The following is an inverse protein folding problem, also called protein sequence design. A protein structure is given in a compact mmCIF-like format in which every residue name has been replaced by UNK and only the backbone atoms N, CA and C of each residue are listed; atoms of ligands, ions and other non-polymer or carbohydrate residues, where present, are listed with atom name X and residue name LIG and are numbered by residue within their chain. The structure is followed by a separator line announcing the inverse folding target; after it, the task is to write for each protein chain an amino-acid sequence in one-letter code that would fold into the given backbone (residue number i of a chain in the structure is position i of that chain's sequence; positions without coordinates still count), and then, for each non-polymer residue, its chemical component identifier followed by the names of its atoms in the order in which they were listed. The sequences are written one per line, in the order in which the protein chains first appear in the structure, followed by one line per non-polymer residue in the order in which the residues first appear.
data_IF_646266858270
#
_entry.id   IF_646266858270
#
_cell.length_a   1.000
_cell.length_b   1.000
_cell.length_c   1.000
_cell.angle_alpha   90.00
_cell.angle_beta   90.00
_cell.angle_gamma   90.00
#
_symmetry.space_group_name_H-M   'P 1'
#
loop_
_entity.id
_entity.type
_entity.pdbx_description
1 polymer ?
#
# COMPACT_ATOMS: atom_id res chain seq x y z
N UNK A 1 -46.00 46.66 -34.21
CA UNK A 1 -45.51 44.91 -35.33
C UNK A 1 -44.40 44.57 -33.97
N UNK A 2 -44.18 43.79 -33.52
CA UNK A 2 -43.61 43.19 -32.91
C UNK A 2 -42.29 42.35 -33.88
N UNK A 3 -41.38 42.16 -33.67
CA UNK A 3 -40.01 41.27 -34.37
C UNK A 3 -38.85 42.06 -33.37
N UNK A 4 -38.66 41.37 -32.12
CA UNK A 4 -37.37 41.02 -31.76
C UNK A 4 -36.50 40.63 -32.26
N UNK A 5 -35.46 41.46 -32.52
CA UNK A 5 -34.11 41.06 -32.89
C UNK A 5 -33.57 40.18 -31.85
N UNK A 6 -32.62 38.81 -32.38
CA UNK A 6 -32.22 37.87 -31.79
C UNK A 6 -30.82 38.40 -31.20
N UNK A 7 -31.05 37.84 -29.06
CA UNK A 7 -29.97 38.02 -28.89
C UNK A 7 -29.00 37.62 -28.94
N UNK A 8 -28.32 38.75 -28.68
CA UNK A 8 -26.56 38.45 -28.96
C UNK A 8 -25.95 37.39 -28.59
N UNK A 9 -25.57 36.48 -28.60
CA UNK A 9 -25.47 35.24 -28.50
C UNK A 9 -23.75 35.67 -28.51
N UNK A 10 -22.92 36.39 -27.37
CA UNK A 10 -21.84 36.79 -27.27
C UNK A 10 -20.86 35.23 -26.95
N UNK A 11 -19.88 35.45 -27.97
CA UNK A 11 -19.28 33.65 -28.23
C UNK A 11 -18.46 33.88 -26.40
N UNK A 12 -18.43 32.46 -25.44
CA UNK A 12 -18.11 32.20 -24.04
C UNK A 12 -17.11 31.99 -25.27
N UNK A 13 -16.07 32.00 -25.06
CA UNK A 13 -15.02 32.08 -25.07
C UNK A 13 -14.21 30.94 -24.35
N UNK A 14 -13.32 29.70 -24.70
CA UNK A 14 -13.06 28.59 -23.36
C UNK A 14 -12.44 29.84 -22.07
N UNK A 15 -12.36 30.06 -21.51
CA UNK A 15 -11.87 30.70 -20.30
C UNK A 15 -10.84 29.88 -20.03
N UNK A 16 -9.32 30.14 -20.49
CA UNK A 16 -7.80 29.69 -20.10
C UNK A 16 -8.09 29.78 -18.72
N UNK A 17 -8.14 28.14 -18.07
CA UNK A 17 -8.49 27.97 -16.60
C UNK A 17 -6.84 28.51 -16.22
N UNK A 18 -5.69 27.67 -16.30
CA UNK A 18 -4.52 27.60 -15.90
C UNK A 18 -3.59 28.17 -16.76
N UNK A 19 -2.45 28.88 -16.10
CA UNK A 19 -1.41 29.79 -16.66
C UNK A 19 -0.46 28.92 -17.24
N UNK A 20 -0.34 27.59 -17.34
CA UNK A 20 0.32 26.76 -17.29
C UNK A 20 0.26 25.33 -16.79
N UNK A 21 0.94 24.19 -17.08
CA UNK A 21 1.15 23.30 -16.03
C UNK A 21 1.06 22.50 -15.40
N UNK A 22 2.41 23.74 -14.39
CA UNK A 22 2.59 23.58 -12.93
C UNK A 22 1.37 24.10 -12.32
N UNK A 23 0.52 25.25 -12.61
CA UNK A 23 -0.79 25.69 -11.97
C UNK A 23 -1.62 24.73 -11.87
N UNK A 24 -1.67 24.37 -12.96
CA UNK A 24 -2.66 22.74 -12.91
C UNK A 24 -2.56 21.81 -11.64
N UNK A 25 -0.92 21.45 -11.95
CA UNK A 25 -0.92 20.34 -11.18
C UNK A 25 -0.54 21.09 -9.62
N UNK A 26 -0.74 22.34 -9.50
CA UNK A 26 -1.23 22.49 -7.91
C UNK A 26 -2.14 22.28 -7.27
N UNK A 27 -3.38 22.94 -8.29
CA UNK A 27 -4.54 23.07 -8.79
C UNK A 27 -5.38 22.08 -8.16
N UNK A 28 -4.58 20.32 -8.85
CA UNK A 28 -5.15 19.12 -8.97
C UNK A 28 -4.36 18.48 -7.63
N UNK A 29 -3.35 18.92 -7.10
CA UNK A 29 -2.78 18.06 -5.51
C UNK A 29 -3.16 19.22 -4.66
N UNK A 30 -4.05 20.03 -4.58
CA UNK A 30 -5.05 20.31 -3.49
C UNK A 30 -6.13 19.56 -3.34
N UNK A 31 -6.68 19.14 -4.86
CA UNK A 31 -8.06 18.09 -5.05
C UNK A 31 -7.63 16.70 -4.19
N UNK A 32 -6.46 16.48 -4.51
CA UNK A 32 -6.05 15.02 -3.73
C UNK A 32 -4.99 14.93 -2.21
N UNK A 33 -5.51 15.78 -2.15
CA UNK A 33 -5.03 16.31 -0.50
C UNK A 33 -5.04 14.82 0.39
N UNK A 34 -6.08 14.08 0.25
CA UNK A 34 -6.60 12.83 1.12
C UNK A 34 -5.75 12.23 0.83
N UNK A 35 -4.66 11.84 -0.70
CA UNK A 35 -3.40 11.11 -0.91
C UNK A 35 -2.33 11.69 0.38
N UNK A 36 -1.87 12.84 0.42
CA UNK A 36 -0.98 12.93 1.31
C UNK A 36 -0.15 12.70 1.83
N UNK A 37 1.13 12.08 2.43
CA UNK A 37 1.79 11.23 3.24
C UNK A 37 1.32 9.50 3.27
N UNK A 38 0.42 9.26 2.78
CA UNK A 38 0.15 7.77 2.37
C UNK A 38 1.38 6.79 2.23
N UNK A 39 2.00 5.95 2.51
CA UNK A 39 3.35 5.09 2.48
C UNK A 39 3.03 4.64 1.21
N UNK A 40 1.68 4.21 0.54
CA UNK A 40 1.55 3.05 -0.59
C UNK A 40 1.30 4.33 -2.07
N UNK A 41 1.31 5.27 -1.73
CA UNK A 41 0.91 5.73 -2.78
C UNK A 41 1.67 6.56 -4.03
N UNK A 42 2.01 6.02 -5.08
CA UNK A 42 2.74 6.13 -6.37
C UNK A 42 1.81 7.32 -7.52
N UNK A 43 2.60 8.19 -7.74
CA UNK A 43 2.43 9.17 -8.87
C UNK A 43 3.58 8.62 -10.30
N UNK A 44 2.10 8.52 -10.96
CA UNK A 44 2.81 8.02 -12.34
C UNK A 44 2.00 9.56 -13.83
N UNK A 45 3.32 9.80 -14.27
CA UNK A 45 2.84 11.04 -15.27
C UNK A 45 3.15 10.38 -16.58
N UNK A 46 2.12 10.50 -16.98
CA UNK A 46 1.77 10.22 -18.83
C UNK A 46 2.75 11.18 -19.54
N UNK A 47 3.52 10.27 -20.12
CA UNK A 47 4.86 10.85 -20.58
C UNK A 47 4.30 11.44 -22.03
N UNK A 48 4.67 12.60 -22.90
CA UNK A 48 5.31 13.79 -22.29
C UNK A 48 4.59 14.91 -21.14
N UNK A 49 3.38 15.09 -21.88
CA UNK A 49 2.59 16.07 -21.10
C UNK A 49 2.20 16.09 -20.01
N UNK A 50 1.76 15.08 -19.20
CA UNK A 50 1.45 14.36 -18.15
C UNK A 50 2.99 15.36 -16.98
N UNK A 51 3.89 14.97 -17.11
CA UNK A 51 4.68 15.05 -16.30
C UNK A 51 5.30 16.62 -15.17
N UNK A 52 4.96 17.79 -16.07
CA UNK A 52 5.09 18.67 -15.26
C UNK A 52 3.47 18.73 -14.00
N UNK A 53 2.41 18.48 -14.91
CA UNK A 53 1.44 18.61 -14.17
C UNK A 53 1.76 17.03 -12.87
N UNK A 54 2.19 16.09 -12.78
CA UNK A 54 2.70 14.77 -12.20
C UNK A 54 3.41 15.22 -10.96
N UNK A 55 4.53 16.18 -11.40
CA UNK A 55 5.77 16.33 -10.53
C UNK A 55 5.09 17.14 -9.43
N UNK A 56 4.25 18.67 -9.52
CA UNK A 56 3.31 19.38 -8.80
C UNK A 56 2.50 18.12 -7.60
N UNK A 57 1.74 17.31 -8.29
CA UNK A 57 1.14 16.23 -7.61
C UNK A 57 2.21 15.30 -6.30
N UNK A 58 3.48 15.08 -7.15
CA UNK A 58 3.96 13.97 -6.18
C UNK A 58 4.53 15.15 -5.63
N UNK A 59 5.04 15.88 -5.35
CA UNK A 59 6.05 16.81 -5.04
C UNK A 59 4.52 17.27 -3.11
N UNK A 60 4.05 17.71 -3.90
CA UNK A 60 3.11 18.26 -3.03
C UNK A 60 2.03 16.60 -2.17
N UNK A 61 2.23 15.33 -2.36
CA UNK A 61 1.55 14.55 -1.74
C UNK A 61 2.98 13.70 -0.74
N UNK A 62 4.24 14.05 -1.31
CA UNK A 62 5.30 13.66 -0.49
C UNK A 62 5.28 12.12 -1.48
N UNK A 63 5.23 11.90 -2.60
CA UNK A 63 5.17 10.88 -3.37
C UNK A 63 5.76 10.26 -4.30
N UNK A 64 6.35 9.00 -3.89
CA UNK A 64 7.27 9.03 -5.03
C UNK A 64 6.69 9.11 -6.67
N UNK A 65 7.64 10.00 -7.92
CA UNK A 65 7.21 10.16 -9.18
C UNK A 65 7.77 9.22 -10.04
N UNK A 66 7.01 8.98 -11.05
CA UNK A 66 7.72 7.78 -11.91
C UNK A 66 6.79 8.61 -13.80
N UNK A 67 7.74 7.87 -14.79
CA UNK A 67 6.92 8.21 -15.80
C UNK A 67 6.56 7.13 -16.22
N UNK A 68 5.17 6.61 -16.94
CA UNK A 68 4.53 5.96 -17.24
C UNK A 68 4.65 5.85 -18.75
N UNK A 69 5.05 5.19 -19.72
CA UNK A 69 4.95 5.70 -21.58
C UNK A 69 4.13 4.79 -21.90
N UNK A 70 3.53 5.22 -23.03
CA UNK A 70 2.34 3.86 -23.59
C UNK A 70 2.15 4.67 -24.98
N UNK A 71 2.35 3.40 -25.51
CA UNK A 71 2.04 3.86 -27.17
C UNK A 71 0.75 3.32 -27.74
N UNK A 72 0.63 3.69 -28.60
CA UNK A 72 -0.89 3.15 -29.13
C UNK A 72 -0.79 2.41 -30.72
N UNK A 73 -1.13 1.30 -30.56
CA UNK A 73 -1.21 0.15 -31.60
C UNK A 73 -1.93 0.53 -32.87
N UNK A 74 -1.79 1.36 -33.74
CA UNK A 74 -2.21 2.02 -34.72
C UNK A 74 -3.08 0.62 -35.98
N UNK A 75 -3.85 0.88 -36.24
CA UNK A 75 -4.87 -0.45 -37.60
C UNK A 75 -4.03 -0.46 -38.88
N UNK A 76 -3.85 -1.36 -39.09
CA UNK A 76 -2.71 -1.64 -40.45
C UNK A 76 -3.41 -0.70 -41.54
N UNK A 77 -2.38 0.44 -41.93
CA UNK A 77 -2.78 1.28 -42.88
C UNK A 77 -3.65 2.72 -42.47
N UNK A 78 -3.83 2.73 -40.98
CA UNK A 78 -4.78 3.89 -40.18
C UNK A 78 -4.11 3.70 -39.28
N UNK A 79 -3.22 5.15 -38.83
CA UNK A 79 -2.15 4.83 -37.37
C UNK A 79 -2.93 5.26 -36.39
N UNK A 80 -4.11 6.62 -37.05
CA UNK A 80 -4.85 7.39 -36.22
C UNK A 80 -5.69 6.05 -35.49
N UNK A 81 -6.12 5.03 -36.04
CA UNK A 81 -7.42 4.10 -35.46
C UNK A 81 -6.49 3.02 -34.57
N UNK A 82 -6.59 3.59 -32.98
CA UNK A 82 -6.17 2.36 -32.44
C UNK A 82 -6.65 0.82 -32.33
N UNK A 83 -5.94 0.15 -32.73
CA UNK A 83 -6.50 -1.82 -31.77
C UNK A 83 -6.18 -1.91 -31.01
N UNK A 84 -4.83 -1.25 -30.44
CA UNK A 84 -4.35 -1.61 -28.80
C UNK A 84 -3.60 -0.39 -28.44
N UNK A 85 -2.59 -0.90 -27.21
CA UNK A 85 -1.63 -0.28 -26.65
C UNK A 85 -0.69 -1.16 -26.27
N UNK A 86 0.28 -0.31 -26.35
CA UNK A 86 1.68 -0.74 -25.85
C UNK A 86 2.15 0.02 -24.74
N UNK A 87 2.46 -0.61 -23.06
CA UNK A 87 3.19 0.31 -22.21
C UNK A 87 4.05 -0.03 -21.65
N UNK A 88 4.34 0.67 -20.62
CA UNK A 88 5.89 0.39 -19.34
C UNK A 88 5.58 -1.07 -19.28
N UNK A 89 6.84 -1.68 -19.37
CA UNK A 89 7.09 -2.91 -19.29
C UNK A 89 6.89 -4.34 -20.08
N UNK A 90 7.11 -3.81 -21.38
CA UNK A 90 6.29 -4.12 -22.54
C UNK A 90 4.82 -5.04 -22.30
N UNK A 91 4.08 -4.30 -21.63
CA UNK A 91 2.31 -5.16 -22.00
C UNK A 91 1.95 -4.52 -23.05
N UNK A 92 1.30 -5.45 -23.77
CA UNK A 92 0.19 -5.59 -25.06
C UNK A 92 -1.15 -5.38 -24.43
N UNK A 93 -1.55 -4.86 -24.76
CA UNK A 93 -3.21 -4.35 -24.25
C UNK A 93 -4.03 -4.34 -25.80
N UNK A 94 -5.00 -5.10 -26.70
CA UNK A 94 -5.79 -5.42 -27.74
C UNK A 94 -7.15 -5.14 -27.28
N UNK A 95 -7.82 -4.60 -28.17
CA UNK A 95 -9.65 -4.44 -28.46
C UNK A 95 -9.35 -5.43 -29.40
N UNK A 96 -10.18 -6.93 -28.64
CA UNK A 96 -10.33 -8.26 -29.36
C UNK A 96 -11.42 -7.71 -30.41
N UNK A 97 -12.36 -6.58 -30.11
CA UNK A 97 -13.62 -6.45 -31.13
C UNK A 97 -12.96 -5.78 -32.18
N UNK A 98 -12.16 -4.89 -32.22
CA UNK A 98 -11.19 -3.93 -32.93
C UNK A 98 -10.62 -5.03 -34.02
N UNK A 99 -10.12 -5.99 -33.59
CA UNK A 99 -8.64 -7.01 -34.21
C UNK A 99 -9.92 -7.78 -34.94
N UNK A 100 -10.77 -8.39 -34.71
CA UNK A 100 -11.77 -9.03 -34.76
C UNK A 100 -12.95 -7.81 -36.17
N UNK A 101 -12.91 -7.16 -36.21
CA UNK A 101 -13.82 -6.31 -36.96
C UNK A 101 -13.19 -5.85 -38.48
N UNK A 102 -11.47 -5.65 -38.12
CA UNK A 102 -10.98 -5.44 -39.15
C UNK A 102 -10.12 -6.40 -39.72
N UNK A 103 -10.15 -7.63 -39.31
CA UNK A 103 -9.56 -8.68 -39.60
C UNK A 103 -8.12 -8.54 -39.64
N UNK A 104 -7.73 -8.40 -38.40
CA UNK A 104 -6.06 -7.59 -38.46
C UNK A 104 -5.68 -9.91 -37.89
N UNK A 105 -4.36 -9.42 -38.57
CA UNK A 105 -4.03 -11.31 -38.71
C UNK A 105 -2.76 -11.19 -37.53
N UNK A 106 -2.77 -12.20 -36.64
CA UNK A 106 -2.01 -11.91 -35.68
C UNK A 106 -0.56 -11.78 -35.70
N UNK A 107 -0.14 -11.65 -37.10
CA UNK A 107 1.00 -11.44 -38.04
C UNK A 107 1.16 -9.88 -37.78
N UNK A 108 0.64 -9.43 -38.26
CA UNK A 108 0.14 -7.98 -38.74
C UNK A 108 0.22 -7.06 -37.40
N UNK A 109 -0.62 -7.48 -36.07
CA UNK A 109 -0.53 -6.93 -34.98
C UNK A 109 1.18 -7.70 -34.27
N UNK A 110 1.88 -8.32 -34.60
CA UNK A 110 2.95 -8.79 -34.01
C UNK A 110 3.84 -7.60 -34.61
N UNK A 111 4.18 -7.58 -36.07
CA UNK A 111 4.80 -6.33 -36.60
C UNK A 111 4.99 -4.87 -36.44
N UNK A 112 3.38 -4.71 -35.71
CA UNK A 112 2.72 -3.04 -35.20
C UNK A 112 3.48 -3.37 -33.86
N UNK A 113 3.27 -4.01 -32.57
CA UNK A 113 3.68 -4.29 -31.31
C UNK A 113 5.21 -4.29 -31.27
N UNK A 114 6.49 -4.87 -32.08
CA UNK A 114 7.52 -4.94 -32.26
C UNK A 114 8.10 -3.26 -33.13
N UNK A 115 7.54 -2.95 -33.44
CA UNK A 115 7.79 -1.37 -34.33
C UNK A 115 7.31 -0.55 -33.04
N UNK A 116 6.58 -0.13 -32.15
CA UNK A 116 5.92 0.61 -31.20
C UNK A 116 6.32 0.02 -29.69
N UNK A 117 7.21 -1.25 -29.71
CA UNK A 117 7.85 -1.43 -28.56
C UNK A 117 9.38 -1.11 -28.68
N UNK A 118 9.95 -1.09 -29.96
CA UNK A 118 11.08 -0.57 -30.21
C UNK A 118 11.49 1.18 -29.58
N UNK A 119 10.36 1.77 -29.71
CA UNK A 119 9.94 3.30 -29.43
C UNK A 119 9.96 3.39 -27.93
N UNK A 120 9.08 2.52 -27.94
CA UNK A 120 8.77 2.99 -26.40
C UNK A 120 9.53 2.61 -25.44
N UNK A 121 10.84 1.81 -25.82
CA UNK A 121 11.77 1.19 -25.08
C UNK A 121 12.55 2.39 -25.01
N UNK A 122 13.04 2.89 -26.06
CA UNK A 122 13.89 4.13 -26.54
C UNK A 122 13.57 5.26 -25.86
N UNK A 123 11.92 5.49 -25.32
CA UNK A 123 11.67 6.73 -24.29
C UNK A 123 11.89 6.14 -22.90
N UNK A 124 11.95 5.27 -22.38
CA UNK A 124 12.23 4.69 -21.44
C UNK A 124 13.17 4.83 -20.92
N UNK A 125 14.23 3.92 -21.73
CA UNK A 125 15.40 4.53 -21.53
C UNK A 125 15.61 5.19 -21.45
N UNK A 126 15.30 6.65 -22.21
CA UNK A 126 15.85 8.36 -22.09
C UNK A 126 15.00 8.57 -20.90
N UNK A 127 13.91 8.31 -20.61
CA UNK A 127 13.59 8.91 -19.11
C UNK A 127 14.29 8.53 -17.81
N UNK A 128 13.87 7.35 -17.81
CA UNK A 128 14.44 6.01 -16.66
C UNK A 128 16.35 5.76 -16.28
N UNK A 129 17.10 6.47 -17.29
CA UNK A 129 17.83 5.72 -17.65
C UNK A 129 18.11 4.06 -17.54
N UNK A 130 19.05 4.26 -16.43
CA UNK A 130 19.31 2.44 -15.57
C UNK A 130 18.50 2.01 -14.60
N UNK A 131 17.62 3.14 -14.47
CA UNK A 131 16.72 2.90 -12.69
C UNK A 131 15.74 2.46 -13.43
N UNK A 132 15.12 0.94 -12.56
CA UNK A 132 13.97 0.03 -12.62
C UNK A 132 12.95 0.65 -12.90
N UNK A 133 11.75 0.25 -13.49
CA UNK A 133 10.00 0.34 -13.40
C UNK A 133 9.77 0.56 -11.87
N UNK A 134 9.66 1.45 -11.58
CA UNK A 134 8.73 1.60 -10.06
C UNK A 134 7.89 0.29 -9.71
N UNK A 135 7.85 -0.52 -8.90
CA UNK A 135 6.69 -1.46 -8.58
C UNK A 135 5.72 -1.03 -7.85
N UNK A 136 4.31 -1.09 -8.45
CA UNK A 136 3.26 -0.64 -8.24
C UNK A 136 2.25 -1.89 -7.73
N UNK A 137 3.02 -2.75 -7.83
CA UNK A 137 2.06 -3.77 -6.83
C UNK A 137 1.15 -3.87 -5.63
N UNK A 138 0.22 -3.99 -5.28
CA UNK A 138 -0.72 -3.52 -4.07
C UNK A 138 -0.57 -1.47 -3.43
N UNK A 139 -0.38 -1.55 -4.35
CA UNK A 139 -0.01 0.12 -4.07
C UNK A 139 -1.51 1.04 -4.59
N UNK A 140 -1.84 1.86 -3.94
CA UNK A 140 -2.54 3.28 -4.95
C UNK A 140 -1.70 4.06 -5.59
N UNK A 141 -2.30 3.51 -6.98
CA UNK A 141 -1.49 4.62 -7.82
C UNK A 141 -2.23 5.81 -8.70
N UNK A 142 -1.87 7.14 -8.90
CA UNK A 142 -2.48 7.77 -9.53
C UNK A 142 -1.96 8.69 -10.43
N UNK A 143 -2.59 8.27 -11.69
CA UNK A 143 -2.50 8.23 -13.28
C UNK A 143 -2.70 9.66 -12.95
N UNK A 144 -1.42 10.70 -13.68
CA UNK A 144 -1.31 12.08 -14.41
C UNK A 144 -1.14 12.20 -15.90
N UNK A 145 -2.34 13.12 -16.30
CA UNK A 145 -1.59 13.50 -17.72
C UNK A 145 -2.33 14.98 -17.49
N UNK A 146 -1.77 16.14 -18.67
CA UNK A 146 -1.78 17.33 -18.87
C UNK A 146 -3.67 17.79 -19.36
N UNK A 147 -3.86 16.93 -19.69
CA UNK A 147 -5.69 16.81 -19.60
C UNK A 147 -6.25 15.43 -20.28
N UNK A 148 -7.41 15.27 -20.48
CA UNK A 148 -8.26 13.96 -20.93
C UNK A 148 -9.01 14.60 -22.23
N UNK A 149 -8.74 14.50 -23.55
CA UNK A 149 -9.28 14.67 -24.67
C UNK A 149 -10.45 13.55 -25.05
N UNK A 150 -9.77 12.22 -26.14
CA UNK A 150 -10.52 11.38 -26.00
C UNK A 150 -10.51 10.27 -25.25
N UNK A 151 -9.48 10.39 -24.43
CA UNK A 151 -9.02 9.33 -23.41
C UNK A 151 -8.02 8.36 -23.99
N UNK A 152 -8.22 8.10 -25.13
CA UNK A 152 -7.71 6.78 -25.68
C UNK A 152 -5.94 6.43 -25.05
N UNK A 153 -5.12 7.49 -24.99
CA UNK A 153 -4.32 6.84 -23.86
C UNK A 153 -3.66 6.98 -22.78
N UNK A 154 -5.15 7.09 -21.88
CA UNK A 154 -5.00 7.13 -20.40
C UNK A 154 -5.96 5.76 -20.30
N UNK A 155 -7.10 5.02 -21.48
CA UNK A 155 -7.45 3.89 -21.33
C UNK A 155 -6.60 3.45 -21.66
N UNK A 156 -5.91 3.20 -22.45
CA UNK A 156 -4.55 1.85 -22.50
C UNK A 156 -3.47 2.09 -21.40
N UNK A 157 -3.13 3.14 -20.77
CA UNK A 157 -2.55 3.60 -19.24
C UNK A 157 -3.15 2.27 -18.23
N UNK A 158 -4.75 3.13 -17.95
CA UNK A 158 -5.34 1.79 -17.03
C UNK A 158 -5.03 0.42 -17.03
N UNK A 159 -5.62 0.25 -18.32
CA UNK A 159 -5.33 -1.54 -18.87
C UNK A 159 -4.17 -2.13 -18.58
N UNK A 160 -3.15 -1.52 -19.30
CA UNK A 160 -1.77 -1.69 -18.86
C UNK A 160 -1.65 -1.45 -17.41
N UNK A 161 -1.71 -0.68 -16.55
CA UNK A 161 -1.79 -0.51 -15.03
C UNK A 161 -2.54 -1.94 -14.21
N UNK A 162 -3.99 -2.28 -14.61
CA UNK A 162 -4.22 -3.51 -14.32
C UNK A 162 -3.65 -4.35 -13.76
N UNK A 163 -2.83 -4.72 -14.89
CA UNK A 163 -2.56 -6.39 -14.89
C UNK A 163 -1.11 -5.83 -14.18
N UNK A 164 -0.92 -4.89 -13.63
CA UNK A 164 0.34 -5.15 -12.11
C UNK A 164 -0.53 -5.17 -11.02
N UNK A 165 -1.90 -5.59 -10.96
CA UNK A 165 -2.37 -5.77 -9.59
C UNK A 165 -2.00 -4.48 -8.83
N UNK A 166 -2.04 -3.37 -9.08
CA UNK A 166 -2.51 -2.16 -7.94
C UNK A 166 -3.52 -2.44 -6.98
N UNK A 167 -3.37 -1.92 -6.04
CA UNK A 167 -4.67 -1.84 -5.07
C UNK A 167 -5.57 -0.88 -4.95
N UNK A 168 -5.38 0.20 -5.86
CA UNK A 168 -6.16 1.06 -6.27
C UNK A 168 -5.50 2.26 -7.51
N UNK A 169 -6.49 2.29 -8.50
CA UNK A 169 -6.00 3.33 -9.59
C UNK A 169 -6.82 4.42 -9.96
N UNK A 170 -5.95 5.13 -9.12
CA UNK A 170 -6.79 6.82 -9.06
C UNK A 170 -6.41 8.15 -10.88
N UNK A 171 -7.58 8.09 -11.56
CA UNK A 171 -6.69 9.04 -12.55
C UNK A 171 -7.17 10.54 -11.99
N UNK A 172 -6.26 11.13 -12.27
CA UNK A 172 -6.04 13.05 -11.74
C UNK A 172 -5.53 13.96 -13.49
N UNK A 173 -6.23 14.70 -13.76
CA UNK A 173 -6.40 15.18 -15.01
C UNK A 173 -6.60 16.69 -14.60
N UNK A 174 -6.37 17.88 -15.51
CA UNK A 174 -6.50 19.17 -15.09
C UNK A 174 -8.27 19.35 -15.99
N UNK A 175 -7.75 19.21 -16.90
CA UNK A 175 -9.07 19.53 -17.95
C UNK A 175 -9.62 18.81 -18.79
N UNK A 176 -10.54 17.44 -18.56
CA UNK A 176 -11.77 16.71 -19.88
C UNK A 176 -12.77 17.12 -19.39
N UNK A 177 -13.98 16.99 -20.69
CA UNK A 177 -15.19 16.80 -21.15
C UNK A 177 -15.58 15.57 -19.87
N UNK A 178 -16.64 16.46 -19.73
CA UNK A 178 -17.77 15.99 -18.61
C UNK A 178 -18.25 14.05 -19.01
N UNK A 179 -18.14 13.81 -20.48
CA UNK A 179 -18.51 12.83 -20.76
C UNK A 179 -17.14 11.46 -20.62
N UNK A 180 -16.71 12.06 -20.91
CA UNK A 180 -15.16 11.15 -20.51
C UNK A 180 -14.80 11.01 -19.18
N UNK A 181 -15.29 12.13 -18.22
CA UNK A 181 -14.52 11.51 -16.74
C UNK A 181 -15.71 10.44 -16.37
N UNK A 182 -17.02 10.39 -16.44
CA UNK A 182 -18.07 9.77 -16.70
C UNK A 182 -17.60 8.21 -17.10
N UNK A 183 -16.71 7.93 -18.60
CA UNK A 183 -16.96 6.61 -18.45
C UNK A 183 -15.62 6.31 -18.06
N UNK A 184 -14.05 7.30 -17.52
CA UNK A 184 -13.20 6.61 -16.87
C UNK A 184 -13.50 6.34 -15.61
N UNK A 185 -15.04 6.92 -14.79
CA UNK A 185 -15.27 6.38 -13.33
C UNK A 185 -15.98 5.28 -13.41
N UNK A 186 -16.55 4.38 -14.18
CA UNK A 186 -16.99 2.76 -14.58
C UNK A 186 -15.27 2.39 -14.66
N UNK A 187 -13.80 2.42 -14.87
CA UNK A 187 -12.90 1.75 -15.45
C UNK A 187 -11.85 1.83 -14.17
N UNK A 188 -12.22 2.99 -13.13
CA UNK A 188 -11.04 3.33 -12.09
C UNK A 188 -11.73 3.23 -10.50
N UNK A 189 -10.90 3.39 -9.68
CA UNK A 189 -11.24 3.38 -8.47
C UNK A 189 -11.57 4.84 -8.34
N UNK A 190 -11.59 5.93 -8.62
CA UNK A 190 -11.49 7.36 -8.56
C UNK A 190 -11.15 8.46 -9.93
N UNK A 191 -11.92 9.71 -10.28
CA UNK A 191 -11.09 10.13 -11.22
C UNK A 191 -11.54 11.33 -10.44
N UNK A 192 -10.05 12.35 -10.53
CA UNK A 192 -10.17 13.37 -10.17
C UNK A 192 -10.03 14.54 -11.08
N UNK A 193 -11.07 15.48 -11.50
CA UNK A 193 -10.76 16.51 -12.63
C UNK A 193 -10.96 18.08 -12.00
N UNK A 194 -9.80 18.68 -12.48
CA UNK A 194 -10.24 20.59 -11.95
C UNK A 194 -11.32 20.78 -13.10
N UNK A 195 -11.26 20.60 -13.81
CA UNK A 195 -12.49 21.39 -14.51
C UNK A 195 -13.36 20.62 -15.76
N UNK A 196 -14.28 21.01 -16.02
CA UNK A 196 -14.95 20.32 -16.99
C UNK A 196 -15.73 21.71 -17.67
N UNK A 197 -14.74 22.01 -18.90
CA UNK A 197 -15.27 23.17 -19.72
C UNK A 197 -16.00 22.49 -21.12
N UNK A 198 -17.09 22.87 -20.97
CA UNK A 198 -18.09 23.00 -22.43
C UNK A 198 -18.28 24.44 -23.09
N UNK A 199 -17.72 24.08 -24.69
CA UNK A 199 -17.62 23.02 -25.22
C UNK A 199 -15.92 22.78 -25.38
N UNK A 200 -15.80 21.63 -25.16
CA UNK A 200 -14.20 20.90 -24.71
C UNK A 200 -13.61 20.72 -26.26
N UNK A 201 -12.86 21.34 -26.97
CA UNK A 201 -12.38 21.30 -28.31
C UNK A 201 -10.67 20.92 -28.06
N UNK A 202 -9.95 21.16 -27.20
CA UNK A 202 -8.92 20.53 -27.10
C UNK A 202 -8.22 20.52 -25.78
N UNK A 203 -7.31 19.86 -25.20
CA UNK A 203 -6.62 19.97 -23.84
C UNK A 203 -5.56 21.50 -23.98
N UNK A 204 -5.33 22.14 -25.06
CA UNK A 204 -4.33 22.89 -24.92
C UNK A 204 -5.06 24.43 -24.87
N UNK A 205 -6.56 24.09 -24.60
CA UNK A 205 -7.27 25.66 -24.67
C UNK A 205 -7.85 25.95 -23.13
N UNK A 206 -7.38 24.72 -22.29
CA UNK A 206 -7.51 25.62 -20.88
C UNK A 206 -6.23 26.08 -20.44
N UNK A 207 -5.09 25.96 -21.18
CA UNK A 207 -3.95 26.60 -21.14
C UNK A 207 -3.86 28.05 -21.38
N UNK A 208 -2.63 28.83 -20.73
CA UNK A 208 -1.97 30.20 -21.41
C UNK A 208 -1.11 29.76 -21.94
N UNK A 209 -0.01 28.87 -21.24
CA UNK A 209 0.81 28.70 -21.74
C UNK A 209 1.30 26.76 -22.10
N UNK A 210 0.96 26.49 -23.49
CA UNK A 210 0.61 24.81 -23.58
C UNK A 210 1.87 24.39 -24.51
N UNK A 211 3.06 25.27 -24.39
CA UNK A 211 4.31 24.54 -25.23
C UNK A 211 4.20 23.41 -24.76
N UNK A 212 4.86 22.93 -25.85
CA UNK A 212 5.32 21.20 -25.80
C UNK A 212 7.01 20.60 -24.74
N UNK A 213 6.21 20.15 -24.15
CA UNK A 213 7.11 19.31 -23.04
C UNK A 213 8.46 18.29 -23.70
N UNK A 214 10.00 18.99 -23.92
CA UNK A 214 10.53 18.69 -24.20
C UNK A 214 11.16 17.12 -23.06
N UNK A 215 11.79 16.13 -23.85
CA UNK A 215 12.59 15.02 -23.65
C UNK A 215 13.05 15.33 -22.27
N UNK A 216 14.13 16.84 -22.16
CA UNK A 216 15.07 16.84 -20.98
C UNK A 216 14.19 17.34 -19.88
N UNK A 217 12.84 18.12 -20.19
CA UNK A 217 11.92 18.90 -19.00
C UNK A 217 11.67 17.82 -18.30
N UNK A 218 11.44 16.62 -18.98
CA UNK A 218 11.00 15.01 -18.32
C UNK A 218 12.25 14.51 -17.57
N UNK A 219 13.54 14.29 -17.89
CA UNK A 219 14.29 14.04 -17.29
C UNK A 219 14.66 14.45 -15.78
N UNK A 220 15.11 15.78 -16.01
CA UNK A 220 15.34 16.79 -15.13
C UNK A 220 13.60 16.65 -13.94
N UNK A 221 12.65 16.95 -14.40
CA UNK A 221 11.46 16.41 -13.46
C UNK A 221 11.71 14.36 -12.82
N UNK A 222 12.21 13.90 -12.98
CA UNK A 222 11.86 12.74 -13.17
C UNK A 222 13.41 12.55 -11.85
N UNK A 223 14.50 13.17 -12.02
CA UNK A 223 15.81 13.16 -11.10
C UNK A 223 15.28 14.81 -9.66
N UNK A 224 14.62 15.13 -10.15
CA UNK A 224 13.96 16.08 -8.55
C UNK A 224 12.96 15.06 -7.89
N UNK A 225 13.86 15.23 -6.53
CA UNK A 225 13.10 14.49 -5.79
C UNK A 225 11.40 15.06 -5.41
N UNK A 226 10.94 14.07 -4.96
CA UNK A 226 9.14 14.71 -5.38
C UNK A 226 8.84 14.18 -3.53
N UNK A 227 9.42 12.72 -3.20
CA UNK A 227 9.39 12.99 -2.04
C UNK A 227 11.23 13.16 -1.35
N UNK A 228 10.09 13.24 0.54
CA UNK A 228 11.24 13.69 1.16
C UNK A 228 12.52 12.44 0.52
N UNK A 229 13.75 11.78 1.44
CA UNK A 229 14.83 10.98 1.14
C UNK A 229 13.38 9.85 2.03
N UNK A 230 13.21 8.75 0.74
CA UNK A 230 12.35 7.85 1.03
C UNK A 230 13.00 7.24 2.34
N UNK A 231 12.43 6.67 3.45
CA UNK A 231 12.96 5.93 4.66
C UNK A 231 12.59 4.67 2.95
N UNK A 232 14.08 4.65 2.38
CA UNK A 232 13.84 3.82 1.78
C UNK A 232 14.39 2.06 2.88
N UNK A 233 13.03 1.58 2.63
CA UNK A 233 13.25 -0.16 3.10
C UNK A 233 14.10 -0.48 1.89
N UNK A 234 15.90 -0.70 2.34
CA UNK A 234 16.31 -1.09 1.89
C UNK A 234 16.14 -2.78 1.12
N UNK A 235 16.52 -2.47 -0.07
CA UNK A 235 15.57 -4.42 -1.04
C UNK A 235 15.98 -5.09 0.11
N UNK A 236 14.89 -5.54 0.44
CA UNK A 236 14.71 -6.99 0.70
C UNK A 236 15.62 -7.48 2.07
N UNK A 237 15.09 -7.05 2.95
CA UNK A 237 16.27 -7.36 3.92
C UNK A 237 16.26 -8.05 4.38
N UNK A 238 17.24 -9.14 4.38
CA UNK A 238 17.16 -10.37 4.53
C UNK A 238 16.51 -11.08 5.81
N UNK A 239 15.74 -12.22 6.34
CA UNK A 239 15.10 -11.75 7.62
C UNK A 239 16.00 -12.04 8.70
N UNK A 240 17.44 -12.22 8.24
CA UNK A 240 18.77 -12.18 9.45
C UNK A 240 19.34 -10.69 9.11
N UNK A 241 18.81 -9.92 7.71
CA UNK A 241 19.13 -8.36 8.36
C UNK A 241 18.38 -7.70 9.47
N UNK A 242 16.99 -8.19 9.23
CA UNK A 242 16.13 -7.87 9.77
C UNK A 242 16.17 -7.87 11.98
N UNK A 243 16.32 -9.45 11.47
CA UNK A 243 16.73 -9.93 12.86
C UNK A 243 17.82 -8.81 13.55
N UNK A 244 19.57 -8.90 12.55
CA UNK A 244 20.61 -8.82 13.32
C UNK A 244 20.49 -7.27 13.96
N UNK A 245 19.71 -6.14 13.56
CA UNK A 245 19.26 -4.63 13.72
C UNK A 245 18.70 -4.67 14.95
N UNK A 246 17.70 -5.96 15.91
CA UNK A 246 16.61 -5.57 16.61
C UNK A 246 17.49 -7.01 17.45
N UNK A 247 18.33 -7.79 17.38
CA UNK A 247 18.79 -8.86 18.48
C UNK A 247 19.87 -7.80 19.09
N UNK A 248 18.99 -8.26 20.59
CA UNK A 248 19.97 -7.30 21.83
C UNK A 248 21.18 -8.76 22.44
N UNK A 249 22.25 -8.46 22.05
CA UNK A 249 23.49 -9.43 22.73
C UNK A 249 22.87 -9.91 24.15
N UNK A 250 23.15 -11.23 24.31
CA UNK A 250 22.51 -11.53 25.92
C UNK A 250 23.21 -12.64 26.15
N UNK A 251 24.61 -12.69 26.41
CA UNK A 251 25.00 -14.18 26.88
C UNK A 251 25.31 -14.95 27.68
N UNK A 252 24.56 -13.79 28.67
CA UNK A 252 24.25 -14.84 29.81
C UNK A 252 22.37 -15.58 29.57
N UNK A 253 21.73 -15.55 28.42
CA UNK A 253 20.99 -16.08 28.43
C UNK A 253 19.56 -14.73 28.67
N UNK A 254 19.59 -13.84 29.18
CA UNK A 254 18.88 -12.90 29.53
C UNK A 254 19.45 -11.30 28.97
N UNK A 255 18.80 -10.62 28.62
CA UNK A 255 19.52 -9.02 28.34
C UNK A 255 19.92 -8.27 29.78
N UNK A 256 20.51 -7.13 29.83
CA UNK A 256 20.59 -6.73 31.41
C UNK A 256 19.43 -6.22 31.56
N UNK A 257 19.06 -5.70 33.23
CA UNK A 257 17.50 -4.88 33.28
C UNK A 257 17.76 -3.33 32.86
N UNK A 258 18.56 -3.00 32.71
CA UNK A 258 18.44 -1.75 31.86
C UNK A 258 18.07 -1.94 30.49
N UNK A 259 18.55 -2.80 29.80
CA UNK A 259 18.41 -2.90 28.09
C UNK A 259 16.71 -3.19 28.27
N UNK A 260 16.60 -4.31 29.50
CA UNK A 260 14.87 -4.60 29.36
C UNK A 260 14.11 -3.76 30.17
N UNK A 261 14.59 -2.68 30.21
CA UNK A 261 13.78 -1.48 30.97
C UNK A 261 13.40 -0.47 29.87
N UNK A 262 14.48 -0.33 28.75
CA UNK A 262 14.56 0.50 27.53
C UNK A 262 13.51 -0.28 26.82
N UNK A 263 13.89 -1.76 26.62
CA UNK A 263 12.98 -2.49 25.82
C UNK A 263 11.55 -2.65 26.50
N UNK A 264 11.49 -2.62 27.09
CA UNK A 264 9.41 -2.55 27.79
C UNK A 264 9.36 -1.15 28.22
N UNK A 265 9.57 0.09 28.10
CA UNK A 265 9.49 1.26 28.51
C UNK A 265 7.86 1.51 29.60
N UNK A 266 7.44 2.22 28.86
CA UNK A 266 5.64 2.42 29.59
C UNK A 266 5.11 0.78 28.94
N UNK A 267 5.27 0.16 27.88
CA UNK A 267 4.30 -0.83 27.51
C UNK A 267 3.83 -1.39 28.38
N UNK A 268 2.28 -1.10 28.54
CA UNK A 268 1.55 -2.17 29.14
C UNK A 268 1.22 -3.62 28.86
N UNK A 269 1.28 -3.92 27.84
CA UNK A 269 1.53 -5.14 27.01
C UNK A 269 3.05 -5.79 26.49
N UNK A 270 3.57 -6.95 26.42
CA UNK A 270 5.32 -7.12 26.47
C UNK A 270 4.89 -8.61 26.53
N UNK A 271 4.93 -9.27 25.07
CA UNK A 271 4.89 -10.33 24.57
C UNK A 271 6.79 -11.30 24.90
N UNK A 272 6.93 -12.15 25.47
CA UNK A 272 7.78 -13.21 25.34
C UNK A 272 7.46 -14.37 24.90
N UNK A 273 8.62 -14.37 23.66
CA UNK A 273 8.61 -15.55 23.01
C UNK A 273 9.99 -16.55 22.95
N UNK A 274 10.28 -17.75 22.51
CA UNK A 274 11.72 -18.96 22.24
C UNK A 274 11.14 -18.95 20.99
N UNK A 275 12.60 -19.38 20.45
CA UNK A 275 12.95 -19.82 19.00
C UNK A 275 13.04 -20.94 18.61
N UNK A 276 13.00 -22.03 20.19
CA UNK A 276 13.18 -23.64 19.86
C UNK A 276 12.57 -23.66 21.62
N UNK A 277 11.79 -25.09 21.20
CA UNK A 277 11.09 -25.85 22.35
C UNK A 277 11.95 -26.46 22.97
N UNK A 278 11.88 -27.14 24.11
CA UNK A 278 12.47 -28.31 25.34
C UNK A 278 13.84 -27.62 25.39
N UNK A 279 14.71 -26.60 25.22
CA UNK A 279 15.84 -26.04 25.67
C UNK A 279 15.66 -25.15 26.57
N UNK A 280 16.40 -26.07 27.79
CA UNK A 280 16.61 -25.12 29.24
C UNK A 280 16.73 -23.87 29.77
N UNK A 281 17.66 -23.52 29.19
CA UNK A 281 18.46 -22.15 28.75
C UNK A 281 17.26 -21.12 28.64
N UNK A 282 16.56 -21.22 27.53
CA UNK A 282 15.13 -20.14 26.92
C UNK A 282 14.27 -20.57 28.19
N UNK A 283 13.76 -21.48 28.94
CA UNK A 283 12.99 -21.71 29.77
C UNK A 283 13.32 -20.99 31.17
N UNK A 284 14.59 -20.58 31.61
CA UNK A 284 15.10 -20.18 32.45
C UNK A 284 15.47 -18.62 32.32
N UNK A 285 15.45 -18.00 31.31
CA UNK A 285 15.53 -17.08 30.38
C UNK A 285 14.16 -16.43 30.56
N UNK A 286 13.37 -17.44 30.24
CA UNK A 286 11.67 -16.79 30.20
C UNK A 286 10.79 -16.51 31.55
N UNK A 287 11.32 -17.38 32.40
CA UNK A 287 11.57 -17.13 33.99
C UNK A 287 11.89 -15.74 34.60
N UNK A 288 13.06 -15.79 33.96
CA UNK A 288 13.85 -14.87 34.80
C UNK A 288 12.97 -13.32 34.03
N UNK A 289 12.89 -13.20 33.14
CA UNK A 289 12.53 -12.06 32.27
C UNK A 289 10.90 -11.74 33.11
N UNK A 290 10.13 -12.41 33.04
CA UNK A 290 8.81 -12.44 33.71
C UNK A 290 8.63 -12.08 35.44
N UNK A 291 9.87 -12.95 35.90
CA UNK A 291 9.93 -12.04 37.45
C UNK A 291 9.86 -11.16 37.69
N UNK A 292 11.07 -10.49 36.84
CA UNK A 292 11.37 -8.91 36.88
C UNK A 292 10.45 -8.02 36.20
N UNK A 293 9.26 -8.50 35.51
CA UNK A 293 8.38 -7.86 34.71
C UNK A 293 7.08 -7.45 36.06
N UNK A 294 7.37 -8.63 36.93
CA UNK A 294 6.40 -8.70 37.73
C UNK A 294 6.51 -8.16 38.75
N UNK A 295 8.24 -8.24 39.56
CA UNK A 295 8.52 -7.67 41.10
C UNK A 295 9.16 -6.44 41.00
N UNK A 296 9.47 -5.89 39.65
CA UNK A 296 10.20 -4.42 39.13
C UNK A 296 9.22 -3.11 38.50
N UNK A 297 8.57 -4.10 37.28
CA UNK A 297 7.46 -3.49 36.59
C UNK A 297 6.12 -3.28 36.60
N UNK A 298 6.15 -4.09 37.93
CA UNK A 298 4.40 -3.67 38.55
C UNK A 298 3.57 -4.94 37.39
N UNK A 299 3.95 -5.80 36.67
CA UNK A 299 3.01 -6.54 35.74
C UNK A 299 2.07 -7.58 36.84
N UNK A 300 0.20 -7.64 36.31
CA UNK A 300 0.10 -8.40 37.97
C UNK A 300 -0.65 -9.44 37.01
N UNK A 301 -0.67 -10.04 36.07
CA UNK A 301 -1.51 -11.16 35.37
C UNK A 301 -0.16 -11.55 34.45
N UNK A 302 -0.36 -13.16 33.93
CA UNK A 302 0.41 -13.76 33.46
C UNK A 302 -0.72 -14.71 32.41
N UNK A 303 -1.00 -14.56 31.10
CA UNK A 303 -1.07 -15.62 30.71
C UNK A 303 0.55 -17.03 29.98
N UNK A 304 -0.46 -17.93 29.90
CA UNK A 304 0.63 -18.80 29.22
C UNK A 304 0.01 -20.01 28.03
N UNK A 305 0.15 -20.11 26.77
CA UNK A 305 -0.05 -21.50 25.82
C UNK A 305 0.48 -22.70 26.80
N UNK A 306 0.30 -23.54 26.53
CA UNK A 306 0.76 -24.79 27.01
C UNK A 306 0.17 -25.98 25.78
N UNK A 307 1.25 -26.54 25.41
CA UNK A 307 0.77 -27.81 24.38
C UNK A 307 1.33 -28.81 25.11
N UNK A 308 0.84 -30.20 25.65
CA UNK A 308 0.74 -31.16 26.68
C UNK A 308 -0.44 -32.32 26.77
N UNK A 309 -0.09 -33.22 26.74
CA UNK A 309 -1.63 -34.04 26.79
C UNK A 309 -1.23 -34.68 28.78
N UNK A 310 -2.52 -33.82 29.39
CA UNK A 310 -2.60 -34.71 30.58
C UNK A 310 -4.02 -35.61 30.11
N UNK A 311 -4.01 -36.61 31.26
CA UNK A 311 -4.29 -37.82 30.61
C UNK A 311 -6.26 -37.42 30.62
N UNK A 312 -7.19 -37.50 30.28
CA UNK A 312 -8.57 -37.15 29.66
C UNK A 312 -9.07 -35.58 29.63
N UNK A 313 -8.49 -35.48 28.25
CA UNK A 313 -9.72 -35.05 27.67
C UNK A 313 -10.19 -33.29 27.90
N UNK A 314 -9.44 -32.06 27.66
CA UNK A 314 -9.62 -31.04 26.90
C UNK A 314 -8.54 -30.03 27.22
N UNK A 315 -8.96 -29.35 26.00
CA UNK A 315 -8.01 -28.17 25.17
C UNK A 315 -8.06 -27.05 26.19
N UNK A 316 -7.61 -26.22 26.85
CA UNK A 316 -7.71 -25.03 27.87
C UNK A 316 -6.74 -24.10 27.71
N UNK A 317 -6.88 -22.81 27.57
CA UNK A 317 -5.93 -21.87 28.23
C UNK A 317 -5.88 -21.68 29.94
N UNK A 318 -4.58 -21.04 30.20
CA UNK A 318 -4.63 -20.80 31.59
C UNK A 318 -4.36 -19.13 31.81
N UNK A 319 -4.80 -18.77 32.58
CA UNK A 319 -4.85 -17.32 33.30
C UNK A 319 -4.37 -17.16 34.65
N UNK A 320 -3.45 -16.86 35.31
CA UNK A 320 -3.07 -17.07 36.50
C UNK A 320 -2.93 -15.42 37.27
N UNK A 321 -3.99 -14.39 38.01
CA UNK A 321 -3.75 -13.26 38.49
C UNK A 321 -2.37 -13.72 39.61
N UNK A 322 -1.76 -12.65 39.78
CA UNK A 322 -0.34 -13.39 40.64
C UNK A 322 -0.86 -11.80 41.31
N UNK A 323 -1.42 -12.00 42.65
CA UNK A 323 -1.05 -11.14 44.06
C UNK A 323 -0.46 -12.31 45.37
N UNK A 324 0.88 -13.11 44.87
CA UNK A 324 1.71 -13.82 46.15
C UNK A 324 2.90 -14.03 45.64
N UNK A 325 3.78 -13.81 46.39
CA UNK A 325 5.38 -14.21 46.04
C UNK A 325 5.67 -15.77 45.65
N UNK A 326 4.32 -16.29 45.42
CA UNK A 326 4.52 -17.90 45.74
C UNK A 326 4.52 -18.54 44.01
N UNK A 327 4.10 -17.85 42.93
CA UNK A 327 3.90 -18.12 41.57
C UNK A 327 5.55 -18.12 40.96
N UNK A 328 5.96 -17.48 41.45
CA UNK A 328 8.08 -17.18 40.95
C UNK A 328 8.41 -18.50 41.04
N UNK A 329 8.51 -19.24 42.56
CA UNK A 329 8.59 -20.54 42.56
C UNK A 329 8.13 -21.91 41.44
N UNK A 330 6.93 -21.59 41.33
CA UNK A 330 6.69 -22.25 40.41
C UNK A 330 6.89 -22.61 38.88
N UNK A 331 7.29 -21.73 38.24
CA UNK A 331 7.57 -21.17 37.17
C UNK A 331 9.31 -21.99 36.60
N UNK A 332 10.06 -22.06 38.30
CA UNK A 332 11.33 -22.27 38.12
C UNK A 332 11.73 -23.82 38.09
N UNK A 333 11.17 -24.36 38.32
CA UNK A 333 10.93 -25.57 38.45
C UNK A 333 10.79 -26.95 37.51
N UNK A 334 10.11 -26.34 36.07
CA UNK A 334 9.73 -27.10 35.08
C UNK A 334 11.22 -27.61 34.62
N UNK A 335 11.94 -27.99 35.63
CA UNK A 335 12.82 -29.17 34.67
C UNK A 335 12.29 -30.77 34.83
N UNK A 336 11.14 -30.97 34.38
CA UNK A 336 10.25 -32.11 34.42
C UNK A 336 9.54 -32.28 35.38
N UNK A 337 8.20 -33.01 35.20
CA UNK A 337 7.64 -33.43 36.44
C UNK A 337 8.47 -34.77 37.13
N UNK A 338 7.87 -34.70 38.34
CA UNK A 338 8.24 -36.08 39.29
C UNK A 338 7.18 -36.74 40.16
N UNK A 339 7.18 -38.07 40.54
CA UNK A 339 5.74 -38.87 40.37
C UNK A 339 5.18 -38.56 42.03
N UNK A 340 4.02 -39.20 42.08
CA UNK A 340 3.56 -39.85 43.01
C UNK A 340 2.37 -38.37 43.68
N UNK A 341 1.33 -39.07 43.83
CA UNK A 341 0.39 -38.97 44.93
C UNK A 341 0.65 -38.08 46.61
N UNK A 342 -0.47 -36.68 46.52
CA UNK A 342 -0.22 -36.43 47.88
C UNK A 342 -1.91 -35.13 47.38
N UNK A 343 -3.02 -35.99 47.67
CA UNK A 343 -4.18 -35.18 48.14
C UNK A 343 -4.40 -34.30 47.89
N UNK A 344 -5.61 -33.67 47.40
CA UNK A 344 -6.72 -32.60 46.79
C UNK A 344 -7.35 -32.21 48.22
N UNK A 345 -8.00 -30.95 47.69
CA UNK A 345 -9.06 -30.72 46.72
C UNK A 345 -8.81 -28.72 46.58
N UNK A 346 -8.65 -28.49 45.09
CA UNK A 346 -9.43 -27.00 44.50
C UNK A 346 -10.93 -27.66 43.48
N UNK A 347 -11.73 -27.02 44.01
CA UNK A 347 -12.83 -27.34 43.31
C UNK A 347 -13.52 -25.86 42.37
N UNK A 348 -13.56 -26.26 41.43
CA UNK A 348 -14.41 -25.08 40.37
C UNK A 348 -14.11 -24.52 39.18
N UNK A 349 -13.92 -24.74 38.22
CA UNK A 349 -13.07 -24.23 36.80
C UNK A 349 -14.69 -24.18 35.92
N UNK A 350 -15.21 -23.29 35.49
CA UNK A 350 -16.25 -23.18 34.12
C UNK A 350 -15.70 -22.26 33.38
N UNK A 351 -15.57 -22.99 31.66
CA UNK A 351 -15.41 -22.67 30.43
C UNK A 351 -16.44 -22.61 29.41
N UNK A 352 -16.65 -21.74 28.40
CA UNK A 352 -17.09 -21.96 27.45
C UNK A 352 -17.14 -21.19 26.53
N UNK A 353 -17.18 -22.00 25.19
CA UNK A 353 -16.16 -22.10 23.76
C UNK A 353 -16.71 -21.07 22.59
N UNK A 354 -16.28 -21.26 21.22
CA UNK A 354 -16.73 -20.20 20.16
C UNK A 354 -18.04 -20.92 19.65
N UNK A 355 -17.93 -19.68 18.91
CA UNK A 355 -18.55 -19.21 17.58
C UNK A 355 -19.97 -18.34 17.75
N UNK A 356 -20.43 -17.77 16.59
CA UNK A 356 -21.33 -16.45 16.63
C UNK A 356 -21.99 -15.39 16.99
N UNK A 357 -22.31 -14.46 16.22
CA UNK A 357 -22.75 -13.24 16.22
C UNK A 357 -23.25 -12.33 17.88
N UNK A 358 -23.21 -11.09 17.59
CA UNK A 358 -23.84 -9.93 18.11
C UNK A 358 -23.82 -9.26 19.36
N UNK A 359 -23.72 -8.01 19.82
CA UNK A 359 -24.35 -7.20 20.54
C UNK A 359 -23.92 -7.63 21.89
N UNK A 360 -23.29 -6.17 22.29
CA UNK A 360 -23.65 -5.82 23.53
C UNK A 360 -23.25 -6.12 24.84
N UNK A 361 -22.37 -5.40 25.77
CA UNK A 361 -22.78 -4.94 26.95
C UNK A 361 -22.94 -5.44 28.55
N UNK A 362 -21.56 -5.20 29.19
CA UNK A 362 -21.95 -5.70 30.65
C UNK A 362 -20.96 -3.90 31.25
N UNK A 363 -21.54 -3.19 32.09
CA UNK A 363 -20.95 -1.90 32.71
C UNK A 363 -20.59 -2.53 33.79
N UNK A 364 -19.14 -2.47 34.37
CA UNK A 364 -18.56 -2.24 35.69
C UNK A 364 -17.82 -0.95 36.29
N UNK A 365 -18.62 -0.39 36.89
CA UNK A 365 -17.70 1.37 37.86
C UNK A 365 -17.31 0.25 39.02
N UNK A 366 -16.05 0.47 38.93
CA UNK A 366 -15.19 0.64 40.23
C UNK A 366 -13.79 1.20 40.49
N UNK A 367 -13.41 2.08 39.89
CA UNK A 367 -12.21 2.27 40.47
C UNK A 367 -10.87 2.11 40.11
N UNK A 368 -10.21 2.30 39.20
CA UNK A 368 -8.80 2.42 38.29
C UNK A 368 -9.10 1.96 36.88
N UNK A 369 -8.19 1.98 35.88
CA UNK A 369 -8.53 1.49 34.69
C UNK A 369 -8.13 -0.42 34.89
N UNK A 370 -9.04 -1.25 34.87
CA UNK A 370 -8.78 -2.78 34.34
C UNK A 370 -7.91 -2.28 33.25
N UNK A 371 -6.33 -3.01 33.71
CA UNK A 371 -5.83 -3.38 31.75
C UNK A 371 -5.86 -4.65 32.24
N UNK A 372 -6.93 -5.73 31.38
CA UNK A 372 -7.46 -6.62 31.31
C UNK A 372 -6.84 -7.56 30.28
N UNK A 373 -5.97 -8.63 29.74
CA UNK A 373 -6.52 -9.87 29.03
C UNK A 373 -5.07 -9.32 27.63
N UNK A 374 -4.52 -10.76 27.78
CA UNK A 374 -3.33 -11.38 26.93
C UNK A 374 -3.70 -12.52 25.78
N UNK A 375 -3.42 -12.42 24.75
CA UNK A 375 -3.49 -13.75 23.73
C UNK A 375 -2.44 -13.92 23.24
N UNK A 376 -2.21 -15.46 23.53
CA UNK A 376 -0.87 -16.20 22.60
C UNK A 376 -1.18 -16.74 21.46
N UNK A 377 -0.42 -16.33 20.27
CA UNK A 377 -0.58 -17.64 19.48
C UNK A 377 1.05 -18.05 18.77
N UNK A 378 1.08 -19.08 18.46
CA UNK A 378 2.29 -20.35 17.96
C UNK A 378 1.92 -19.74 16.41
N UNK A 379 3.46 -19.94 15.77
CA UNK A 379 3.42 -19.92 14.26
C UNK A 379 3.38 -21.75 13.80
N UNK A 380 2.37 -21.89 13.05
CA UNK A 380 2.27 -23.19 12.57
C UNK A 380 3.26 -22.97 11.23
N UNK A 381 4.53 -23.55 11.08
CA UNK A 381 4.93 -24.24 9.40
C UNK A 381 5.49 -25.41 9.28
N UNK A 382 4.41 -25.92 8.28
CA UNK A 382 4.51 -27.47 7.95
C UNK A 382 5.12 -27.45 6.17
N UNK A 383 5.72 -27.84 5.97
CA UNK A 383 6.18 -28.59 4.40
C UNK A 383 7.43 -28.52 4.80
N UNK A 384 7.07 -30.34 4.98
CA UNK A 384 7.31 -31.33 3.85
C UNK A 384 8.35 -31.49 2.22
N UNK A 385 9.18 -32.09 2.29
CA UNK A 385 10.11 -32.74 1.59
C UNK A 385 11.57 -31.42 1.38
#
# INVERSE_FOLDING_TARGET
MLMTAAADVTRRSPRRVFRDRREAGRVLAELLAAYRDQPDVIVLGLARGGLPVAWEVAAALHAPLDAFVVRKLGAPGHDEFAVGALASGGRVVVNDDVVRGLRITPQQLRDIAEREGRELLRRESAYRGERPPTDITGKTVIVVDDGLATGASMFAAVQALRDAQPAQIVIAVPAAPESTCREFAGLVDDVVCATMPTPFLAVGESFWDFRQVTDEEVRRLLATPTAGPSLRRPAASTAADVLRRVAIDAPGGVPTHEVLAELVGDARIVLIGESSHGTHEFYQARAAMTQWLIEEKGFGAVAAEATGPTPTGSIGTFAASARTPTLTRRLADSSGFPPGCGATPWSEILWNGCAHATSATSRARCGKPASTVWIFTACIGRSKR
#
